data_IF_466995932525
#
_entry.id   IF_466995932525
#
_cell.length_a   1.000
_cell.length_b   1.000
_cell.length_c   1.000
_cell.angle_alpha   90.00
_cell.angle_beta   90.00
_cell.angle_gamma   90.00
#
_symmetry.space_group_name_H-M   'P 1'
#
loop_
_entity.id
_entity.type
_entity.pdbx_description
1 polymer ?
#
# COMPACT_ATOMS: atom_id res chain seq x y z
N UNK A 1 30.82 -21.24 -15.36
CA UNK A 1 31.03 -20.63 -14.25
C UNK A 1 32.61 -20.63 -14.27
N UNK A 2 32.92 -18.93 -14.23
CA UNK A 2 34.19 -19.26 -14.42
C UNK A 2 34.41 -17.40 -14.44
N UNK A 3 34.70 -16.93 -13.17
CA UNK A 3 34.83 -15.27 -12.90
C UNK A 3 35.06 -15.08 -11.44
N UNK A 4 35.99 -15.89 -10.51
CA UNK A 4 35.82 -15.50 -9.19
C UNK A 4 37.14 -16.83 -8.67
N UNK A 5 38.24 -16.33 -9.42
CA UNK A 5 39.25 -16.39 -9.56
C UNK A 5 40.68 -15.55 -9.06
N UNK A 6 40.58 -15.58 -8.01
CA UNK A 6 41.60 -14.51 -6.68
C UNK A 6 40.98 -13.34 -7.23
N UNK A 7 39.82 -12.71 -6.27
CA UNK A 7 39.84 -11.51 -5.66
C UNK A 7 40.78 -10.92 -5.09
N UNK A 8 42.06 -9.97 -5.33
CA UNK A 8 43.31 -9.19 -5.36
C UNK A 8 42.48 -8.27 -4.26
N UNK A 9 42.84 -7.99 -4.03
CA UNK A 9 42.34 -6.81 -2.61
C UNK A 9 43.01 -5.44 -3.51
N UNK A 10 42.47 -5.20 -4.41
CA UNK A 10 43.11 -4.57 -5.15
C UNK A 10 42.04 -2.93 -5.18
N UNK A 11 42.50 -1.78 -5.52
CA UNK A 11 41.98 -0.58 -5.55
C UNK A 11 40.46 -0.54 -6.33
N UNK A 12 40.84 -1.36 -7.71
CA UNK A 12 39.44 -1.70 -8.21
C UNK A 12 38.47 -2.24 -8.02
N UNK A 13 39.03 -3.39 -6.96
CA UNK A 13 37.89 -3.96 -6.33
C UNK A 13 37.20 -3.51 -5.28
N UNK A 14 38.30 -2.62 -4.07
CA UNK A 14 37.39 -1.67 -3.22
C UNK A 14 36.27 -0.25 -4.01
N UNK A 15 36.97 -0.11 -5.25
CA UNK A 15 35.84 0.75 -5.74
C UNK A 15 34.33 0.37 -5.90
N UNK A 16 34.61 -1.15 -6.49
CA UNK A 16 33.45 -1.55 -6.92
C UNK A 16 33.04 -1.58 -6.03
N UNK A 17 33.00 -2.57 -4.86
CA UNK A 17 32.34 -3.08 -2.96
C UNK A 17 31.79 -1.51 -3.03
N UNK A 18 32.28 -0.45 -2.70
CA UNK A 18 31.86 0.56 -2.39
C UNK A 18 30.60 1.14 -3.33
N UNK A 19 30.73 1.21 -4.68
CA UNK A 19 29.71 1.62 -5.86
C UNK A 19 28.56 0.36 -5.46
N UNK A 20 28.61 -0.39 -5.41
CA UNK A 20 27.57 -1.28 -5.07
C UNK A 20 27.22 -1.12 -3.55
N UNK A 21 27.74 -0.73 -2.48
CA UNK A 21 27.24 -0.71 -1.44
C UNK A 21 26.34 0.55 -1.21
N UNK A 22 26.79 1.85 -2.07
CA UNK A 22 26.31 3.07 -2.47
C UNK A 22 24.62 2.75 -3.23
N UNK A 23 24.99 1.97 -3.54
CA UNK A 23 23.13 1.85 -4.74
C UNK A 23 22.25 0.67 -3.85
N UNK A 24 23.32 0.45 -3.03
CA UNK A 24 22.29 -0.74 -2.19
C UNK A 24 21.73 0.42 -0.90
N UNK A 25 21.92 1.03 -0.02
CA UNK A 25 21.44 2.59 0.59
C UNK A 25 20.38 3.04 -0.35
N UNK A 26 20.77 3.64 -1.74
CA UNK A 26 19.59 4.01 -2.41
C UNK A 26 18.22 3.54 -2.44
N UNK A 27 18.70 2.13 -2.83
CA UNK A 27 17.57 1.53 -3.12
C UNK A 27 16.99 0.93 -1.33
N UNK A 28 17.05 0.96 -0.68
CA UNK A 28 17.08 1.20 0.75
C UNK A 28 15.99 2.29 0.78
N UNK A 29 16.54 3.55 0.75
CA UNK A 29 15.61 4.72 0.87
C UNK A 29 14.44 4.71 -0.08
N UNK A 30 14.57 4.62 -1.03
CA UNK A 30 13.77 4.39 -2.29
C UNK A 30 12.27 3.33 -1.44
N UNK A 31 12.82 2.38 -1.30
CA UNK A 31 11.89 1.70 -0.44
C UNK A 31 11.66 1.40 0.80
N UNK A 32 11.61 2.39 1.35
CA UNK A 32 11.30 3.07 2.68
C UNK A 32 10.69 4.02 2.34
N UNK A 33 10.78 5.14 1.22
CA UNK A 33 9.67 5.67 0.94
C UNK A 33 8.69 5.42 0.20
N UNK A 34 8.14 4.32 -0.22
CA UNK A 34 7.38 3.60 -0.87
C UNK A 34 6.52 2.67 0.74
N UNK A 35 7.51 2.74 1.16
CA UNK A 35 6.96 1.88 2.79
C UNK A 35 5.74 3.19 3.17
N UNK A 36 6.36 4.38 3.56
CA UNK A 36 5.56 5.38 3.90
C UNK A 36 4.43 6.10 3.13
N UNK A 37 5.01 6.11 2.31
CA UNK A 37 3.62 6.38 0.99
C UNK A 37 2.65 5.66 1.13
N UNK A 38 2.60 4.16 0.83
CA UNK A 38 1.56 3.39 1.23
C UNK A 38 0.95 3.11 2.47
N UNK A 39 1.73 3.39 3.94
CA UNK A 39 0.80 3.99 4.69
C UNK A 39 0.06 4.66 4.77
N UNK A 40 0.54 5.97 4.35
CA UNK A 40 -0.33 7.06 3.92
C UNK A 40 -1.70 6.99 3.19
N UNK A 41 -1.18 6.06 1.94
CA UNK A 41 -2.24 5.81 1.15
C UNK A 41 -3.19 5.31 1.70
N UNK A 42 -3.20 3.97 2.82
CA UNK A 42 -4.03 3.00 3.19
C UNK A 42 -4.61 3.83 4.40
N UNK A 43 -4.25 5.08 5.23
CA UNK A 43 -5.15 5.54 5.75
C UNK A 43 -5.65 6.56 5.45
N UNK A 44 -5.99 7.30 4.17
CA UNK A 44 -6.92 8.16 3.71
C UNK A 44 -7.69 7.46 2.91
N UNK A 45 -7.43 5.80 2.15
CA UNK A 45 -8.30 5.52 1.71
C UNK A 45 -9.33 4.69 2.76
N UNK A 46 -8.64 4.48 3.78
CA UNK A 46 -9.86 3.85 4.90
C UNK A 46 -10.41 4.96 5.41
N UNK A 47 -10.00 5.89 5.64
CA UNK A 47 -10.97 7.35 6.18
C UNK A 47 -11.83 7.89 5.22
N UNK A 48 -11.66 7.74 3.91
CA UNK A 48 -12.63 7.86 3.17
C UNK A 48 -13.64 6.65 2.72
N UNK A 49 -13.23 5.48 2.58
CA UNK A 49 -14.25 4.49 2.77
C UNK A 49 -15.63 4.92 4.08
N UNK A 50 -15.11 5.00 5.24
CA UNK A 50 -15.42 5.46 6.65
C UNK A 50 -16.45 6.28 6.48
N UNK A 51 -16.00 7.30 5.75
CA UNK A 51 -16.96 8.33 5.13
C UNK A 51 -18.25 8.45 4.10
N UNK A 52 -17.76 7.22 3.36
CA UNK A 52 -18.82 7.21 2.65
C UNK A 52 -19.98 6.05 2.94
N UNK A 53 -19.74 5.51 3.79
CA UNK A 53 -20.23 4.25 4.90
C UNK A 53 -21.10 5.29 5.64
N UNK A 54 -20.34 6.23 6.62
CA UNK A 54 -21.65 6.68 7.48
C UNK A 54 -22.30 8.11 6.23
N UNK A 55 -21.85 8.14 5.63
CA UNK A 55 -23.14 8.87 4.55
C UNK A 55 -24.28 8.17 3.59
N UNK A 56 -24.03 6.71 3.47
CA UNK A 56 -24.68 5.98 3.11
C UNK A 56 -25.96 5.57 3.98
N UNK A 57 -25.36 5.35 5.35
CA UNK A 57 -26.09 4.91 6.29
C UNK A 57 -26.84 6.39 6.93
N UNK A 58 -26.63 7.77 6.75
CA UNK A 58 -27.13 9.41 6.64
C UNK A 58 -28.14 9.04 5.40
N UNK A 59 -28.09 8.95 4.69
CA UNK A 59 -28.98 8.65 3.43
C UNK A 59 -30.20 7.49 4.24
N UNK A 60 -29.82 6.58 4.29
CA UNK A 60 -30.58 5.35 4.51
C UNK A 60 -31.53 5.75 5.78
N UNK A 61 -31.14 6.21 6.67
CA UNK A 61 -31.88 6.67 8.11
C UNK A 61 -33.05 7.66 7.25
N UNK A 62 -32.55 8.29 6.48
CA UNK A 62 -33.86 9.75 5.71
C UNK A 62 -34.76 9.17 5.24
N UNK A 63 -34.09 7.64 4.09
CA UNK A 63 -34.70 6.87 3.47
C UNK A 63 -35.78 6.00 3.74
N UNK A 64 -35.53 5.33 5.25
CA UNK A 64 -36.07 4.40 5.84
C UNK A 64 -37.43 4.59 6.55
N UNK A 65 -38.17 5.76 5.87
CA UNK A 65 -39.44 5.63 6.15
C UNK A 65 -40.48 5.19 5.11
N UNK A 66 -40.64 3.99 5.73
CA UNK A 66 -41.36 2.63 5.48
C UNK A 66 -43.03 3.13 4.81
N UNK A 67 -42.93 2.59 2.96
CA UNK A 67 -43.97 3.09 2.39
C UNK A 67 -44.69 5.12 2.54
N UNK A 68 -43.68 5.56 2.98
CA UNK A 68 -43.85 6.85 3.29
C UNK A 68 -44.33 7.93 2.11
N UNK A 69 -45.61 8.58 1.60
CA UNK A 69 -45.56 9.15 0.26
C UNK A 69 -44.73 10.31 0.28
N UNK A 70 -43.88 10.75 1.45
CA UNK A 70 -42.86 11.79 1.55
C UNK A 70 -41.36 11.78 1.31
N UNK A 71 -41.04 9.92 1.76
CA UNK A 71 -39.57 9.88 1.02
C UNK A 71 -39.74 9.23 -0.52
N UNK A 72 -41.18 8.93 -0.54
CA UNK A 72 -41.31 8.92 -2.05
C UNK A 72 -41.39 9.86 -3.22
N UNK A 73 -41.71 10.83 -2.67
CA UNK A 73 -42.29 12.58 -3.20
C UNK A 73 -40.37 13.02 -3.27
N UNK A 74 -39.54 12.67 -2.30
CA UNK A 74 -37.96 13.41 -2.42
C UNK A 74 -37.22 12.43 -3.02
N UNK A 75 -37.41 11.23 -3.66
CA UNK A 75 -37.02 10.61 -4.33
C UNK A 75 -35.86 9.11 -3.64
N UNK A 76 -36.77 8.83 -3.05
CA UNK A 76 -36.27 7.53 -2.61
C UNK A 76 -35.90 6.11 -3.46
N UNK A 77 -36.31 5.78 -4.73
CA UNK A 77 -35.67 5.24 -5.80
C UNK A 77 -34.36 5.41 -5.86
N UNK A 78 -33.80 7.51 -5.93
CA UNK A 78 -32.68 7.81 -6.19
C UNK A 78 -31.84 7.82 -5.31
N UNK A 79 -32.35 7.87 -4.23
CA UNK A 79 -31.39 7.43 -2.68
C UNK A 79 -31.17 6.48 -2.49
N UNK A 80 -31.48 5.43 -2.88
CA UNK A 80 -31.29 3.96 -3.12
C UNK A 80 -30.40 3.70 -3.49
N UNK A 81 -29.99 4.30 -4.62
CA UNK A 81 -29.04 4.25 -5.88
C UNK A 81 -27.70 4.35 -5.36
N UNK A 82 -28.00 6.00 -4.73
CA UNK A 82 -26.74 6.23 -4.10
C UNK A 82 -26.29 5.79 -2.87
N UNK A 83 -27.18 5.40 -1.86
CA UNK A 83 -26.53 4.15 -1.07
C UNK A 83 -26.01 2.81 -1.45
N UNK A 84 -26.59 2.30 -2.84
CA UNK A 84 -26.04 1.35 -2.98
C UNK A 84 -24.60 1.58 -4.10
N UNK A 85 -24.45 2.34 -4.35
CA UNK A 85 -23.04 3.24 -5.05
C UNK A 85 -22.14 3.01 -3.64
N UNK A 86 -22.35 3.96 -3.26
CA UNK A 86 -21.47 4.39 -2.42
C UNK A 86 -20.85 3.30 -0.80
N UNK A 87 -21.34 2.55 -0.97
CA UNK A 87 -21.52 1.17 0.04
C UNK A 87 -20.71 0.28 -0.85
N UNK A 88 -20.69 -0.54 -2.33
CA UNK A 88 -19.79 -0.54 -3.67
C UNK A 88 -18.44 0.21 -3.14
N UNK A 89 -18.42 1.88 -3.59
CA UNK A 89 -17.71 2.35 -3.22
C UNK A 89 -16.21 2.23 -2.58
N UNK A 90 -17.17 2.24 -1.23
CA UNK A 90 -16.34 1.84 0.18
C UNK A 90 -16.06 0.34 -0.01
N UNK A 91 -16.66 -0.91 -0.44
CA UNK A 91 -15.99 -1.98 -0.29
C UNK A 91 -14.72 -1.80 -1.63
N UNK A 92 -14.67 -1.52 -2.33
CA UNK A 92 -14.08 -1.64 -3.30
C UNK A 92 -12.24 -0.64 -3.11
N UNK A 93 -12.43 0.24 -2.27
CA UNK A 93 -11.34 0.83 -1.36
C UNK A 93 -11.03 0.25 -0.04
N UNK A 94 -11.84 -0.41 0.27
CA UNK A 94 -10.99 -1.55 1.59
C UNK A 94 -10.60 -2.65 0.83
N UNK A 95 -10.76 -3.38 -0.16
CA UNK A 95 -10.05 -4.46 -1.21
C UNK A 95 -9.42 -4.12 -1.72
N UNK A 96 -8.86 -2.55 -1.77
CA UNK A 96 -7.64 -1.64 -2.47
C UNK A 96 -6.53 -1.79 -1.34
N UNK A 97 -6.96 -1.51 -0.34
CA UNK A 97 -6.38 -1.70 0.83
C UNK A 97 -6.06 -3.03 1.32
N UNK A 98 -6.60 -3.58 1.25
CA UNK A 98 -6.06 -5.22 1.82
C UNK A 98 -5.28 -5.39 0.64
N UNK A 99 -5.17 -5.23 -0.92
CA UNK A 99 -4.22 -5.87 -1.54
C UNK A 99 -3.16 -5.15 -1.92
N UNK A 100 -3.06 -3.58 -1.41
CA UNK A 100 -2.15 -2.77 -1.06
C UNK A 100 -0.92 -3.83 0.10
N UNK A 101 -1.79 -3.63 0.83
CA UNK A 101 -1.12 -4.40 2.40
C UNK A 101 -0.37 -5.63 2.19
N UNK A 102 -1.36 -6.88 1.93
CA UNK A 102 -0.71 -8.00 1.69
C UNK A 102 -0.10 -8.15 0.06
N UNK A 103 -0.36 -7.51 -0.92
CA UNK A 103 0.61 -8.03 -2.43
C UNK A 103 1.63 -7.40 -2.27
N UNK A 104 1.77 -5.49 -2.20
CA UNK A 104 2.69 -4.90 -2.05
C UNK A 104 3.84 -4.47 -0.94
N UNK A 105 2.89 -4.50 0.19
CA UNK A 105 4.11 -4.38 1.40
C UNK A 105 4.71 -5.03 2.36
N UNK A 106 4.00 -6.61 2.31
CA UNK A 106 4.40 -7.55 2.37
C UNK A 106 5.90 -7.98 1.41
N UNK A 107 5.34 -8.24 0.44
CA UNK A 107 6.38 -8.47 -0.55
C UNK A 107 7.81 -7.37 -0.67
N UNK A 108 7.29 -5.68 -0.17
CA UNK A 108 8.52 -4.57 0.52
C UNK A 108 9.30 -4.70 1.66
N UNK A 109 8.44 -5.56 2.66
CA UNK A 109 8.93 -5.41 3.71
C UNK A 109 10.50 -7.19 3.94
N UNK A 110 9.39 -8.13 3.05
CA UNK A 110 10.85 -9.12 2.91
C UNK A 110 11.87 -8.61 2.26
N UNK A 111 11.66 -7.83 1.00
CA UNK A 111 13.30 -7.14 0.46
C UNK A 111 13.79 -6.58 1.10
N UNK A 112 13.27 -5.60 2.60
CA UNK A 112 13.83 -4.53 2.92
C UNK A 112 14.97 -5.35 4.21
N UNK A 113 13.77 -6.12 4.65
CA UNK A 113 14.40 -7.52 5.79
C UNK A 113 14.96 -8.22 5.80
N UNK A 114 14.97 -9.24 4.85
CA UNK A 114 15.56 -10.32 4.12
C UNK A 114 16.61 -9.92 3.33
N UNK A 115 16.26 -9.78 1.98
CA UNK A 115 17.10 -9.91 1.24
C UNK A 115 18.46 -8.54 0.88
N UNK A 116 18.07 -7.19 1.81
CA UNK A 116 18.99 -6.70 1.53
C UNK A 116 19.60 -6.75 3.13
N UNK A 117 19.30 -7.17 4.24
CA UNK A 117 20.05 -7.37 5.13
C UNK A 117 21.03 -8.49 5.23
N UNK A 118 20.26 -8.98 4.26
CA UNK A 118 21.60 -10.44 4.15
C UNK A 118 22.62 -9.84 3.14
N UNK A 119 21.97 -9.49 2.05
CA UNK A 119 23.12 -8.45 1.07
C UNK A 119 24.27 -7.62 1.82
N UNK A 120 23.81 -7.12 2.96
CA UNK A 120 24.82 -6.50 4.16
C UNK A 120 25.99 -6.98 5.18
N UNK A 121 25.39 -8.55 5.48
CA UNK A 121 25.79 -9.58 6.42
C UNK A 121 26.96 -9.61 6.06
N UNK A 122 26.71 -10.63 4.88
CA UNK A 122 27.52 -10.70 3.85
C UNK A 122 29.12 -10.04 3.70
N UNK A 123 28.93 -8.79 3.90
CA UNK A 123 29.93 -7.84 3.57
C UNK A 123 30.63 -7.71 4.49
N UNK A 124 30.23 -8.21 6.14
CA UNK A 124 30.90 -8.16 7.27
C UNK A 124 31.69 -9.67 7.55
N UNK A 125 31.28 -10.52 6.65
CA UNK A 125 31.94 -11.84 7.31
C UNK A 125 32.82 -12.47 6.20
N UNK A 126 33.03 -11.73 5.04
CA UNK A 126 33.85 -12.00 4.10
C UNK A 126 35.32 -11.11 4.54
#
# INVERSE_FOLDING_TARGET
MAAFINLEDSPMFQKQVCSLEGTAEELKDRCQKLYKGVKKFMGVLGEASKGESAFADCLEEFGSGHDDPISLSIGGPVISKFINTLRELASYKEFLCSQVEHVLLERLMNFINVDLQEAKVFNYVS
#
